data_IF_154375768939
#
_entry.id   IF_154375768939
#
_cell.length_a   1.000
_cell.length_b   1.000
_cell.length_c   1.000
_cell.angle_alpha   90.00
_cell.angle_beta   90.00
_cell.angle_gamma   90.00
#
_symmetry.space_group_name_H-M   'P 1'
#
loop_
_entity.id
_entity.type
_entity.pdbx_description
1 polymer ?
#
# COMPACT_ATOMS: atom_id res chain seq x y z
N UNK A 1 12.99 -55.49 -23.06
CA UNK A 1 12.72 -54.42 -24.70
C UNK A 1 12.47 -52.79 -24.22
N UNK A 2 13.66 -52.32 -23.93
CA UNK A 2 14.11 -51.45 -23.59
C UNK A 2 12.83 -50.10 -24.04
N UNK A 3 12.66 -49.42 -23.20
CA UNK A 3 11.39 -48.23 -23.97
C UNK A 3 12.62 -46.82 -24.06
N UNK A 4 13.37 -47.14 -23.13
CA UNK A 4 14.75 -46.27 -23.59
C UNK A 4 15.00 -46.16 -25.04
N UNK A 5 15.42 -47.28 -25.52
CA UNK A 5 16.19 -46.89 -27.12
C UNK A 5 15.05 -46.70 -28.05
N UNK A 6 13.29 -46.66 -28.30
CA UNK A 6 12.65 -45.96 -28.40
C UNK A 6 12.62 -44.33 -28.57
N UNK A 7 12.85 -44.07 -27.56
CA UNK A 7 12.96 -42.15 -27.23
C UNK A 7 13.73 -41.75 -27.29
N UNK A 8 15.16 -42.29 -27.82
CA UNK A 8 16.41 -42.14 -28.12
C UNK A 8 16.55 -41.40 -29.21
N UNK A 9 15.59 -42.05 -30.34
CA UNK A 9 15.23 -41.46 -31.86
C UNK A 9 14.88 -40.44 -31.42
N UNK A 10 13.74 -40.21 -30.73
CA UNK A 10 13.28 -38.70 -31.05
C UNK A 10 13.40 -37.78 -30.33
N UNK A 11 14.41 -37.85 -29.48
CA UNK A 11 15.15 -36.71 -28.58
C UNK A 11 16.43 -36.75 -29.80
N UNK A 12 17.51 -37.61 -30.63
CA UNK A 12 18.09 -37.45 -31.43
C UNK A 12 17.71 -36.56 -32.53
N UNK A 13 16.21 -36.67 -33.05
CA UNK A 13 15.49 -36.41 -34.38
C UNK A 13 15.40 -34.68 -34.05
N UNK A 14 14.95 -34.20 -32.28
CA UNK A 14 14.27 -33.21 -31.83
C UNK A 14 15.64 -32.55 -32.20
N UNK A 15 16.88 -32.96 -31.46
CA UNK A 15 18.29 -32.31 -31.69
C UNK A 15 18.81 -32.18 -33.09
N UNK A 16 18.49 -32.55 -33.91
CA UNK A 16 18.90 -32.40 -34.93
C UNK A 16 18.22 -31.84 -35.54
N UNK A 17 16.81 -31.42 -35.44
CA UNK A 17 16.08 -29.80 -35.77
C UNK A 17 16.13 -28.92 -35.47
N UNK A 18 16.88 -29.01 -34.38
CA UNK A 18 17.03 -27.77 -33.00
C UNK A 18 18.35 -27.10 -33.90
N UNK A 19 19.68 -27.82 -33.89
CA UNK A 19 20.42 -27.60 -34.78
C UNK A 19 20.49 -27.39 -36.30
N UNK A 20 19.25 -27.51 -37.06
CA UNK A 20 18.84 -27.51 -38.52
C UNK A 20 18.44 -25.79 -38.22
N UNK A 21 17.64 -25.85 -37.14
CA UNK A 21 16.86 -24.42 -36.99
C UNK A 21 17.80 -23.53 -36.90
N UNK A 22 18.90 -23.79 -35.59
CA UNK A 22 20.16 -22.95 -35.44
C UNK A 22 21.26 -22.66 -36.64
N UNK A 23 21.78 -23.35 -37.52
CA UNK A 23 22.49 -23.69 -38.76
C UNK A 23 21.73 -22.83 -39.71
N UNK A 24 20.52 -22.73 -39.84
CA UNK A 24 19.53 -21.53 -40.79
C UNK A 24 19.57 -20.61 -39.95
N UNK A 25 19.51 -20.05 -38.83
CA UNK A 25 19.57 -18.84 -38.34
C UNK A 25 20.72 -17.66 -38.76
N UNK A 26 21.89 -18.38 -38.18
CA UNK A 26 23.11 -18.56 -38.72
C UNK A 26 23.87 -18.21 -40.38
N UNK A 27 23.14 -18.72 -41.24
CA UNK A 27 23.43 -18.45 -42.88
C UNK A 27 22.84 -16.96 -43.30
N UNK A 28 23.96 -16.62 -43.74
CA UNK A 28 24.33 -14.58 -43.87
C UNK A 28 24.37 -14.65 -45.46
N UNK A 29 23.11 -15.58 -45.86
CA UNK A 29 22.57 -15.55 -47.47
C UNK A 29 21.59 -14.68 -47.85
N UNK A 30 21.62 -13.71 -48.86
CA UNK A 30 21.00 -12.39 -48.96
C UNK A 30 19.63 -12.91 -49.67
N UNK A 31 19.12 -13.77 -49.46
CA UNK A 31 18.26 -14.21 -50.62
C UNK A 31 16.92 -15.05 -49.64
N UNK A 32 17.25 -15.50 -48.37
CA UNK A 32 15.83 -16.08 -47.07
C UNK A 32 15.81 -15.03 -46.33
N UNK A 33 15.20 -14.00 -46.56
CA UNK A 33 14.56 -12.96 -45.14
C UNK A 33 13.60 -13.58 -44.44
N UNK A 34 12.64 -13.83 -45.05
CA UNK A 34 11.08 -14.28 -45.03
C UNK A 34 11.32 -15.84 -43.66
N UNK A 35 12.00 -16.97 -44.33
CA UNK A 35 12.46 -17.78 -43.21
C UNK A 35 13.35 -17.57 -41.92
N UNK A 36 13.49 -16.63 -41.50
CA UNK A 36 13.94 -15.96 -40.63
C UNK A 36 13.19 -15.65 -39.50
N UNK A 37 11.95 -15.18 -40.15
CA UNK A 37 11.11 -14.25 -39.51
C UNK A 37 9.95 -15.42 -38.74
N UNK A 38 9.89 -16.47 -39.20
CA UNK A 38 9.39 -17.73 -39.11
C UNK A 38 10.13 -18.43 -38.41
N UNK A 39 11.16 -18.77 -38.28
CA UNK A 39 12.02 -19.63 -37.00
C UNK A 39 12.40 -18.33 -35.68
N UNK A 40 11.91 -17.01 -36.30
CA UNK A 40 12.20 -15.90 -34.55
C UNK A 40 10.54 -16.41 -34.08
N UNK A 41 9.76 -16.32 -34.77
CA UNK A 41 8.23 -16.33 -34.26
C UNK A 41 7.94 -17.55 -33.71
N UNK A 42 8.19 -18.82 -33.79
CA UNK A 42 8.66 -20.23 -33.26
C UNK A 42 9.23 -20.00 -31.77
N UNK A 43 10.33 -19.90 -32.08
CA UNK A 43 10.98 -20.06 -30.60
C UNK A 43 10.85 -18.43 -29.34
N UNK A 44 10.07 -17.34 -29.91
CA UNK A 44 9.85 -16.09 -28.73
C UNK A 44 8.25 -17.14 -29.06
N UNK A 45 7.26 -17.46 -29.15
CA UNK A 45 5.86 -18.38 -28.56
C UNK A 45 6.43 -19.78 -28.30
N UNK A 46 7.60 -20.60 -28.00
CA UNK A 46 7.74 -21.51 -26.71
C UNK A 46 8.33 -20.85 -25.54
N UNK A 47 9.23 -19.60 -26.07
CA UNK A 47 9.56 -18.85 -24.84
C UNK A 47 8.28 -18.18 -24.14
N UNK A 48 7.39 -18.04 -24.44
CA UNK A 48 5.94 -16.84 -23.89
C UNK A 48 5.76 -17.84 -22.99
N UNK A 49 5.49 -19.34 -23.67
CA UNK A 49 4.47 -20.41 -22.88
C UNK A 49 5.44 -21.11 -21.73
N UNK A 50 7.14 -20.94 -21.70
CA UNK A 50 7.40 -21.33 -20.23
C UNK A 50 7.30 -20.58 -19.14
N UNK A 51 7.14 -18.86 -19.49
CA UNK A 51 6.84 -17.69 -18.17
C UNK A 51 5.73 -18.18 -17.19
N UNK A 52 4.54 -19.43 -17.70
CA UNK A 52 3.79 -19.52 -16.65
C UNK A 52 3.93 -20.16 -15.37
N UNK A 53 5.54 -20.99 -15.90
CA UNK A 53 5.69 -21.60 -13.99
C UNK A 53 6.18 -21.27 -12.99
N UNK A 54 6.98 -19.63 -13.35
CA UNK A 54 7.48 -19.14 -12.24
C UNK A 54 5.79 -18.55 -10.69
N UNK A 55 5.15 -18.37 -11.71
CA UNK A 55 4.12 -17.43 -10.85
C UNK A 55 3.46 -18.39 -10.24
N UNK A 56 3.49 -19.75 -10.09
CA UNK A 56 3.11 -20.40 -9.13
C UNK A 56 3.25 -20.73 -7.66
N UNK A 57 4.51 -20.93 -8.02
CA UNK A 57 5.63 -20.85 -6.60
C UNK A 57 5.72 -19.34 -5.75
N UNK A 58 5.85 -18.11 -6.36
CA UNK A 58 5.44 -16.68 -6.33
C UNK A 58 4.39 -16.52 -5.72
N UNK A 59 3.43 -17.20 -6.12
CA UNK A 59 2.31 -16.63 -5.70
C UNK A 59 2.15 -17.28 -4.59
N UNK A 60 2.16 -18.71 -4.12
CA UNK A 60 1.87 -19.43 -3.14
C UNK A 60 2.75 -19.09 -1.89
N UNK A 61 4.00 -18.72 -2.08
CA UNK A 61 5.06 -17.82 -1.59
C UNK A 61 4.44 -16.30 -0.43
N UNK A 62 3.90 -16.08 -1.36
CA UNK A 62 3.20 -14.97 -1.34
C UNK A 62 2.13 -14.81 -0.48
N UNK A 63 1.01 -15.86 -0.46
CA UNK A 63 -0.09 -16.23 0.38
C UNK A 63 0.35 -16.31 1.47
N UNK A 64 1.12 -17.46 1.42
CA UNK A 64 2.10 -18.27 2.81
C UNK A 64 2.35 -16.95 3.80
N UNK A 65 3.36 -15.72 2.90
CA UNK A 65 3.30 -14.48 3.95
C UNK A 65 2.32 -13.97 4.39
N UNK A 66 1.51 -13.71 3.48
CA UNK A 66 -0.03 -12.91 3.86
C UNK A 66 -0.74 -13.51 4.96
N UNK A 67 -0.75 -15.14 5.14
CA UNK A 67 -1.59 -15.87 5.83
C UNK A 67 -0.54 -15.62 7.17
N UNK A 68 0.71 -15.62 7.27
CA UNK A 68 1.62 -15.47 8.24
C UNK A 68 1.60 -13.98 9.00
N UNK A 69 1.49 -13.08 8.35
CA UNK A 69 1.16 -11.52 8.58
C UNK A 69 -0.35 -11.28 9.14
N UNK A 70 -1.53 -12.04 8.76
CA UNK A 70 -2.17 -11.97 9.06
C UNK A 70 -2.75 -12.28 10.50
N UNK A 71 -2.30 -14.11 10.61
CA UNK A 71 -2.72 -14.34 12.36
C UNK A 71 -1.25 -13.49 13.01
N UNK A 72 -0.17 -13.11 12.71
CA UNK A 72 0.60 -11.85 13.54
C UNK A 72 -0.33 -11.11 13.93
N UNK A 73 -1.00 -10.03 13.14
CA UNK A 73 -1.88 -8.65 13.27
C UNK A 73 -3.30 -9.43 14.35
N UNK A 74 -3.81 -10.53 13.97
CA UNK A 74 -4.55 -10.95 14.28
C UNK A 74 -4.57 -11.21 16.15
N UNK A 75 -3.43 -11.93 16.30
CA UNK A 75 -2.72 -11.59 17.47
C UNK A 75 -1.99 -10.53 18.25
N UNK A 76 -2.03 -9.83 17.85
CA UNK A 76 -1.82 -8.38 17.89
C UNK A 76 -2.84 -7.52 18.60
N UNK A 77 -4.31 -7.86 17.57
CA UNK A 77 -5.59 -7.00 17.97
C UNK A 77 -6.19 -8.07 19.28
N UNK A 78 -5.61 -8.77 19.52
CA UNK A 78 -6.43 -9.49 20.92
C UNK A 78 -5.69 -9.31 21.49
N UNK A 79 -4.45 -9.51 21.72
CA UNK A 79 -3.22 -8.49 23.07
C UNK A 79 -3.97 -7.22 23.38
N UNK A 80 -3.80 -6.54 22.28
CA UNK A 80 -4.71 -5.12 22.49
C UNK A 80 -5.71 -5.44 22.91
N UNK A 81 -6.54 -5.87 22.67
CA UNK A 81 -8.14 -5.83 22.95
C UNK A 81 -8.18 -6.20 24.68
N UNK A 82 -7.31 -7.26 25.07
CA UNK A 82 -7.22 -7.69 26.25
C UNK A 82 -6.73 -6.90 27.14
N UNK A 83 -5.39 -5.92 26.86
CA UNK A 83 -5.01 -4.92 27.23
C UNK A 83 -6.38 -3.80 27.59
N UNK A 84 -6.66 -3.34 26.79
CA UNK A 84 -7.93 -2.96 26.91
C UNK A 84 -8.70 -2.55 27.67
N UNK A 85 -9.34 -4.05 27.73
CA UNK A 85 -10.68 -4.33 28.52
C UNK A 85 -10.18 -4.16 29.92
N UNK A 86 -8.71 -4.98 30.23
CA UNK A 86 -8.26 -4.96 31.74
C UNK A 86 -8.18 -3.62 32.14
N UNK A 87 -7.34 -2.66 31.18
CA UNK A 87 -7.50 -0.83 31.66
C UNK A 87 -8.65 -0.65 32.09
N UNK A 88 -9.92 -0.83 31.42
CA UNK A 88 -11.11 -0.25 31.73
C UNK A 88 -11.25 -0.93 33.09
N UNK A 89 -11.37 -1.97 33.22
CA UNK A 89 -11.47 -2.72 34.41
C UNK A 89 -11.12 -2.01 35.79
N UNK A 90 -9.51 -1.73 35.55
CA UNK A 90 -8.36 -1.12 36.41
C UNK A 90 -8.65 0.29 36.65
N UNK A 91 -9.31 1.19 35.43
CA UNK A 91 -10.21 2.26 35.93
C UNK A 91 -10.89 2.21 36.59
N UNK A 92 -12.26 1.77 36.39
CA UNK A 92 -13.57 1.77 36.99
C UNK A 92 -13.12 1.16 38.30
N UNK A 93 -12.26 0.13 38.92
CA UNK A 93 -11.76 -0.30 40.35
C UNK A 93 -11.45 1.09 40.71
N UNK A 94 -10.14 2.07 40.00
CA UNK A 94 -9.57 2.83 40.89
C UNK A 94 -10.64 4.32 40.88
N UNK A 95 -11.93 4.28 40.53
CA UNK A 95 -12.71 5.09 40.28
C UNK A 95 -12.59 6.37 39.21
N UNK A 96 -11.34 6.30 37.69
CA UNK A 96 -11.01 7.08 37.58
C UNK A 96 -12.05 7.24 36.23
N UNK A 97 -12.57 8.59 35.47
CA UNK A 97 -13.45 9.35 34.64
C UNK A 97 -12.97 8.34 33.65
N UNK A 98 -14.19 8.10 32.70
CA UNK A 98 -13.73 7.30 31.21
C UNK A 98 -12.74 8.52 30.21
N UNK A 99 -11.73 8.10 29.52
CA UNK A 99 -11.56 8.76 28.23
C UNK A 99 -12.50 9.21 27.94
N UNK A 100 -12.54 10.81 27.39
CA UNK A 100 -13.18 11.00 25.82
C UNK A 100 -13.59 10.38 25.19
N UNK A 101 -15.12 9.84 24.37
CA UNK A 101 -15.22 9.66 23.43
C UNK A 101 -15.45 10.63 22.51
N UNK A 102 -14.22 10.88 21.29
CA UNK A 102 -14.60 11.69 19.99
C UNK A 102 -15.21 11.02 19.25
N UNK A 103 -15.83 12.02 18.65
CA UNK A 103 -16.95 11.98 17.38
C UNK A 103 -16.16 12.37 16.29
N UNK A 104 -15.97 11.53 15.08
CA UNK A 104 -14.99 12.00 14.14
C UNK A 104 -16.22 12.20 13.10
N UNK A 105 -15.81 13.42 12.11
CA UNK A 105 -16.57 14.01 10.87
C UNK A 105 -15.57 13.62 9.80
N UNK A 106 -16.53 12.98 9.08
CA UNK A 106 -15.09 12.90 7.76
C UNK A 106 -15.36 13.69 6.36
N UNK A 107 -14.02 14.44 6.40
CA UNK A 107 -14.55 16.25 5.44
C UNK A 107 -13.41 15.50 3.80
N UNK A 108 -13.66 15.94 2.63
CA UNK A 108 -12.93 15.35 1.61
C UNK A 108 -11.85 17.41 1.47
N UNK A 109 -10.77 17.19 1.71
CA UNK A 109 -10.42 18.82 1.04
C UNK A 109 -10.71 18.62 -0.58
N UNK A 110 -11.44 20.45 -0.37
CA UNK A 110 -11.63 20.55 -1.98
C UNK A 110 -10.99 21.73 -2.23
N UNK A 111 -10.49 22.67 -1.77
CA UNK A 111 -9.15 23.71 -1.77
C UNK A 111 -7.98 24.01 -0.69
N UNK A 112 -7.16 24.06 -1.37
CA UNK A 112 -5.76 24.55 -0.75
C UNK A 112 -5.24 25.79 -1.03
N UNK A 113 -5.18 26.40 -0.01
CA UNK A 113 -4.13 28.11 -0.21
C UNK A 113 -2.88 27.67 -0.19
N UNK A 114 -2.08 27.87 -0.70
CA UNK A 114 -0.41 27.32 -0.40
C UNK A 114 0.12 29.00 -0.53
N UNK A 115 -0.38 29.85 0.58
CA UNK A 115 0.38 31.54 0.52
C UNK A 115 1.57 30.97 0.99
N UNK A 116 3.09 31.72 1.42
CA UNK A 116 3.72 31.59 1.99
C UNK A 116 3.85 31.75 3.48
N UNK A 117 2.80 32.72 3.86
CA UNK A 117 2.63 32.91 5.43
C UNK A 117 1.13 32.62 5.51
N UNK A 118 0.42 31.65 4.73
CA UNK A 118 -1.03 31.24 5.44
C UNK A 118 -1.27 30.01 4.61
N UNK A 119 -0.73 28.88 5.21
CA UNK A 119 -1.34 28.17 4.53
C UNK A 119 -2.72 27.27 5.22
N UNK A 120 -3.54 27.34 4.80
CA UNK A 120 -5.06 26.66 4.63
C UNK A 120 -5.40 26.34 3.77
N UNK A 121 -6.66 24.79 4.53
CA UNK A 121 -6.96 24.11 3.47
C UNK A 121 -8.98 24.44 3.65
N UNK A 122 -9.80 23.88 2.52
CA UNK A 122 -11.03 23.92 2.61
C UNK A 122 -11.84 22.59 2.44
N UNK A 123 -12.71 22.52 3.12
CA UNK A 123 -13.08 21.14 3.58
C UNK A 123 -14.31 21.15 3.18
N UNK A 124 -15.19 20.40 2.81
CA UNK A 124 -16.40 19.90 2.20
C UNK A 124 -17.54 19.80 3.14
N UNK A 125 -17.18 20.00 4.74
CA UNK A 125 -17.97 20.06 5.70
C UNK A 125 -17.78 21.58 6.47
N UNK A 126 -19.15 21.60 6.91
CA UNK A 126 -19.57 22.73 7.29
C UNK A 126 -20.25 22.65 9.17
N UNK A 127 -21.02 23.73 9.63
CA UNK A 127 -22.25 24.02 10.60
C UNK A 127 -23.03 22.98 10.74
N UNK A 128 -23.74 22.53 9.35
CA UNK A 128 -24.61 21.43 9.19
C UNK A 128 -24.57 19.89 9.99
N UNK A 129 -23.06 19.99 9.93
CA UNK A 129 -22.50 18.53 9.93
C UNK A 129 -21.51 18.52 11.46
N UNK A 130 -21.91 19.53 12.15
CA UNK A 130 -21.57 20.04 13.41
C UNK A 130 -20.11 20.47 14.07
N UNK A 131 -19.15 20.35 13.31
CA UNK A 131 -18.23 21.60 12.85
C UNK A 131 -18.21 22.44 13.34
N UNK A 132 -16.93 22.75 14.56
CA UNK A 132 -17.33 24.10 14.69
C UNK A 132 -15.44 25.15 14.95
N UNK A 133 -15.69 26.20 15.31
CA UNK A 133 -13.89 26.46 15.13
C UNK A 133 -13.61 26.09 16.21
N UNK A 134 -12.04 25.87 16.22
CA UNK A 134 -11.26 24.80 17.14
C UNK A 134 -11.10 23.61 17.10
N UNK A 135 -11.88 22.84 16.45
CA UNK A 135 -11.63 21.40 16.08
C UNK A 135 -10.41 21.33 15.39
N UNK A 136 -10.24 20.24 16.22
CA UNK A 136 -8.85 19.41 15.37
C UNK A 136 -8.76 18.87 13.93
N UNK A 137 -7.91 18.58 13.24
CA UNK A 137 -8.20 18.44 11.90
C UNK A 137 -7.04 16.86 11.71
N UNK A 138 -7.11 15.92 11.22
CA UNK A 138 -6.22 14.85 11.63
C UNK A 138 -6.64 13.86 10.31
N UNK A 139 -5.24 13.53 9.81
CA UNK A 139 -5.22 12.46 8.61
C UNK A 139 -4.70 10.73 9.86
N UNK A 140 -5.12 9.88 8.48
CA UNK A 140 -4.32 8.67 8.84
C UNK A 140 -2.49 8.50 9.66
N UNK A 141 -2.21 10.12 9.09
CA UNK A 141 -0.35 10.16 9.29
C UNK A 141 -0.45 11.57 10.99
N UNK A 142 -2.10 11.69 11.47
CA UNK A 142 -1.86 12.18 12.07
C UNK A 142 -2.40 13.80 12.25
N UNK A 143 -2.32 14.35 13.37
CA UNK A 143 -2.70 15.77 13.35
C UNK A 143 -2.22 17.04 12.11
N UNK A 144 -3.23 17.38 11.80
CA UNK A 144 -2.72 17.96 10.39
C UNK A 144 -2.88 19.89 10.87
N UNK A 145 -3.78 19.98 11.75
CA UNK A 145 -3.90 21.18 12.23
C UNK A 145 -5.39 21.46 13.05
N UNK A 146 -6.16 22.88 12.90
CA UNK A 146 -7.52 23.25 13.64
C UNK A 146 -8.73 24.08 12.69
N UNK A 147 -9.65 23.89 12.76
CA UNK A 147 -10.73 24.73 12.23
C UNK A 147 -10.42 25.97 12.43
N UNK A 148 -10.56 27.06 11.58
CA UNK A 148 -10.51 28.42 12.02
C UNK A 148 -11.67 29.13 12.15
N UNK A 149 -12.81 28.64 10.29
CA UNK A 149 -14.01 29.46 10.37
C UNK A 149 -14.71 28.05 9.64
N UNK A 150 -15.63 28.37 9.68
CA UNK A 150 -17.03 27.38 9.50
C UNK A 150 -18.08 28.46 8.67
N UNK A 151 -18.87 27.83 7.73
CA UNK A 151 -20.03 28.32 7.34
C UNK A 151 -20.99 27.23 7.72
N UNK A 152 -22.08 27.44 6.55
CA UNK A 152 -22.75 26.12 6.36
C UNK A 152 -23.29 24.75 5.88
N UNK A 153 -22.10 24.85 5.45
CA UNK A 153 -21.48 23.41 4.12
C UNK A 153 -19.96 23.39 4.13
N UNK A 154 -19.06 24.38 4.39
CA UNK A 154 -17.64 24.32 4.47
C UNK A 154 -16.94 24.89 5.82
N UNK A 155 -15.56 24.44 6.38
CA UNK A 155 -14.87 24.80 6.84
C UNK A 155 -13.54 25.17 6.11
N UNK A 156 -12.82 26.27 7.01
CA UNK A 156 -11.78 26.39 6.64
C UNK A 156 -10.71 25.68 7.71
N UNK A 157 -9.94 25.41 7.67
CA UNK A 157 -8.45 24.53 8.29
C UNK A 157 -7.44 25.22 8.00
N UNK A 158 -6.68 25.84 9.61
CA UNK A 158 -5.15 26.13 9.53
C UNK A 158 -4.22 24.84 9.66
N UNK A 159 -3.09 24.97 8.97
CA UNK A 159 -2.40 23.93 8.98
C UNK A 159 -1.17 24.31 10.00
N UNK A 160 -0.67 23.11 10.54
CA UNK A 160 0.53 23.14 11.62
C UNK A 160 1.80 24.18 10.56
N UNK A 161 2.00 23.79 9.43
CA UNK A 161 3.00 24.73 8.94
C UNK A 161 2.40 26.29 9.41
N UNK A 162 1.67 26.34 9.72
CA UNK A 162 1.06 28.29 9.62
C UNK A 162 2.33 28.76 10.64
N UNK A 163 3.06 29.86 10.41
CA UNK A 163 3.36 30.38 11.06
C UNK A 163 3.12 31.35 12.68
N UNK A 164 1.73 30.88 12.58
CA UNK A 164 0.90 31.18 13.83
C UNK A 164 0.25 30.50 14.34
N UNK A 165 0.34 28.70 13.76
CA UNK A 165 0.07 27.72 14.05
C UNK A 165 1.03 27.58 15.84
N UNK A 166 0.25 27.07 16.48
CA UNK A 166 0.35 26.98 18.32
C UNK A 166 -0.36 25.92 18.69
N UNK A 167 0.56 24.64 18.51
CA UNK A 167 -0.03 23.47 19.66
C UNK A 167 0.57 23.30 20.57
N UNK A 168 -0.14 22.67 21.44
CA UNK A 168 0.37 21.69 23.20
C UNK A 168 0.82 20.42 22.36
N UNK A 169 1.93 19.82 22.66
CA UNK A 169 2.46 18.77 22.19
C UNK A 169 3.03 18.13 23.88
N UNK A 170 2.70 16.80 24.14
CA UNK A 170 3.74 16.13 24.93
C UNK A 170 4.51 15.02 24.13
N UNK A 171 6.17 14.74 24.77
CA UNK A 171 6.91 13.75 24.82
C UNK A 171 6.34 12.84 24.97
N UNK A 172 5.97 11.67 24.51
CA UNK A 172 4.81 10.71 25.26
C UNK A 172 6.35 9.71 26.46
N UNK A 173 7.72 9.10 25.75
CA UNK A 173 9.01 8.76 26.81
C UNK A 173 9.32 10.12 28.03
N UNK A 174 9.17 11.04 27.72
CA UNK A 174 9.36 11.73 29.05
C UNK A 174 8.79 12.50 30.04
N UNK A 175 7.31 12.78 29.13
CA UNK A 175 6.09 13.21 29.47
C UNK A 175 6.37 14.45 30.02
N UNK A 176 7.27 15.27 28.91
CA UNK A 176 7.41 16.75 28.97
C UNK A 176 6.35 17.40 28.16
N UNK A 177 6.08 18.49 28.63
CA UNK A 177 4.81 19.63 27.89
C UNK A 177 5.56 20.65 27.10
N UNK A 178 5.42 20.52 25.51
CA UNK A 178 5.97 21.83 24.71
C UNK A 178 4.51 22.47 24.40
N UNK A 179 5.55 23.68 23.44
CA UNK A 179 4.54 23.70 22.34
C UNK A 179 5.21 23.61 21.02
N UNK A 180 4.70 23.21 19.74
CA UNK A 180 5.12 23.07 18.94
C UNK A 180 4.68 24.57 17.92
N UNK A 181 5.64 25.37 17.06
CA UNK A 181 5.30 26.45 16.41
C UNK A 181 6.10 26.41 15.19
#
# INVERSE_FOLDING_TARGET
>A
MNILSVFKEYVILAACIVVSLNLLALNDAHQIRDIRSAAIVVVCKLQEQLDLIPNIFTLRQENRILRERNVHLANEVNLLREAKLENVRLRRLLGLKDRPVFTYVSANVIGKNHQPMRTTITLDVGERDGVKPNMAVVSDAGLIGRVVATSDGYAVAQILLHKDSRVSVQIERERVDGILY
#
